data_IF_846988681916
#
_entry.id   IF_846988681916
#
_cell.length_a   1.000
_cell.length_b   1.000
_cell.length_c   1.000
_cell.angle_alpha   90.00
_cell.angle_beta   90.00
_cell.angle_gamma   90.00
#
_symmetry.space_group_name_H-M   'P 1'
#
loop_
_entity.id
_entity.type
_entity.pdbx_description
1 polymer ?
#
# COMPACT_ATOMS: atom_id res chain seq x y z
N UNK A 1 -45.53 -9.31 78.20
CA UNK A 1 -47.20 -8.57 77.55
C UNK A 1 -47.14 -8.66 76.04
N UNK A 2 -47.92 -9.20 75.36
CA UNK A 2 -48.57 -9.45 74.09
C UNK A 2 -49.16 -7.82 73.41
N UNK A 3 -48.75 -7.57 71.82
CA UNK A 3 -49.81 -7.33 71.34
C UNK A 3 -49.67 -7.62 69.73
N UNK A 4 -50.11 -8.22 69.41
CA UNK A 4 -50.13 -8.53 67.80
C UNK A 4 -51.11 -7.65 67.23
N UNK A 5 -50.78 -7.35 65.79
CA UNK A 5 -51.29 -6.50 64.91
C UNK A 5 -51.40 -6.85 63.87
N UNK A 6 -51.96 -7.57 62.73
CA UNK A 6 -52.43 -7.48 61.74
C UNK A 6 -51.58 -7.43 60.29
N UNK A 7 -51.15 -8.04 59.59
CA UNK A 7 -51.35 -7.86 57.77
C UNK A 7 -52.46 -7.31 57.10
N UNK A 8 -52.25 -6.52 56.32
CA UNK A 8 -53.15 -6.19 55.02
C UNK A 8 -52.53 -6.29 54.11
N UNK A 9 -52.37 -7.29 53.26
CA UNK A 9 -51.89 -7.67 51.64
C UNK A 9 -52.80 -6.80 51.01
N UNK A 10 -51.65 -5.85 49.79
CA UNK A 10 -52.05 -5.29 48.60
C UNK A 10 -51.49 -5.70 47.60
N UNK A 11 -52.18 -6.32 46.55
CA UNK A 11 -51.63 -6.66 45.72
C UNK A 11 -51.37 -5.48 44.37
N UNK A 12 -50.07 -5.61 44.15
CA UNK A 12 -50.18 -4.57 43.13
C UNK A 12 -49.84 -5.70 41.84
N UNK A 13 -50.08 -5.15 40.46
CA UNK A 13 -50.44 -5.43 39.13
C UNK A 13 -48.57 -5.58 38.65
N UNK A 14 -48.85 -6.97 38.15
CA UNK A 14 -47.61 -6.61 37.15
C UNK A 14 -47.77 -6.26 36.10
N UNK A 15 -47.08 -5.29 35.64
CA UNK A 15 -47.09 -4.51 34.43
C UNK A 15 -45.66 -5.50 33.67
N UNK A 16 -45.92 -6.15 32.81
CA UNK A 16 -44.71 -7.08 32.14
C UNK A 16 -44.92 -6.17 30.99
N UNK A 17 -43.32 -5.52 31.26
CA UNK A 17 -42.38 -4.58 29.65
C UNK A 17 -41.64 -5.40 28.94
N UNK A 18 -42.47 -5.43 27.96
CA UNK A 18 -41.60 -6.24 27.16
C UNK A 18 -40.37 -5.09 27.04
N UNK A 19 -38.83 -5.21 26.97
CA UNK A 19 -37.76 -4.86 26.84
C UNK A 19 -37.70 -5.49 25.39
N UNK A 20 -38.10 -4.72 24.44
CA UNK A 20 -37.48 -4.89 23.05
C UNK A 20 -35.73 -4.45 23.30
N UNK A 21 -35.21 -5.66 22.94
CA UNK A 21 -33.72 -5.06 22.94
C UNK A 21 -33.45 -5.20 21.59
N UNK A 22 -33.37 -3.68 21.64
CA UNK A 22 -32.81 -3.20 20.35
C UNK A 22 -31.27 -3.20 20.10
N UNK A 23 -31.24 -4.45 19.10
CA UNK A 23 -30.06 -4.66 18.96
C UNK A 23 -29.12 -3.51 17.81
N UNK A 24 -29.04 -3.07 18.65
CA UNK A 24 -27.81 -1.92 17.67
C UNK A 24 -26.85 -2.36 16.30
N UNK A 25 -27.39 -2.87 15.53
CA UNK A 25 -27.45 -3.03 14.32
C UNK A 25 -25.66 -2.09 14.29
N UNK A 26 -24.69 -2.91 14.21
CA UNK A 26 -23.29 -2.05 13.67
C UNK A 26 -23.32 -1.76 12.03
N UNK A 27 -23.34 -0.79 11.59
CA UNK A 27 -23.47 -0.95 10.17
C UNK A 27 -22.93 -1.99 9.86
N UNK A 28 -23.46 -2.41 8.81
CA UNK A 28 -22.26 -3.22 7.96
C UNK A 28 -21.34 -2.77 7.05
N UNK A 29 -20.08 -2.86 7.21
CA UNK A 29 -19.34 -1.96 6.98
C UNK A 29 -19.33 -1.84 5.46
N UNK A 30 -19.12 -1.20 4.64
CA UNK A 30 -19.00 -1.14 3.37
C UNK A 30 -17.74 -1.53 2.95
N UNK A 31 -18.13 -2.93 2.22
CA UNK A 31 -17.11 -3.77 1.59
C UNK A 31 -16.46 -3.02 0.00
N UNK A 32 -15.23 -3.48 -0.03
CA UNK A 32 -14.97 -2.57 -1.40
C UNK A 32 -14.12 -1.24 -0.80
N UNK A 33 -13.76 -0.69 -0.02
CA UNK A 33 -13.19 0.88 0.40
C UNK A 33 -12.11 0.91 -0.04
N UNK A 34 -11.31 0.23 -0.22
CA UNK A 34 -10.01 -0.11 -0.76
C UNK A 34 -9.67 -0.39 -2.59
N UNK A 35 -8.96 0.28 -2.83
CA UNK A 35 -8.85 0.39 -4.40
C UNK A 35 -7.49 -1.33 -3.99
N UNK A 36 -7.87 -2.32 -4.60
CA UNK A 36 -6.56 -3.45 -4.47
C UNK A 36 -5.83 -3.03 -6.20
N UNK A 37 -4.62 -3.63 -6.25
CA UNK A 37 -4.09 -4.16 -7.77
C UNK A 37 -2.88 -5.18 -7.30
N UNK A 38 -2.36 -5.41 -8.47
CA UNK A 38 -1.13 -6.54 -8.32
C UNK A 38 -0.16 -6.33 -9.03
N UNK A 39 1.31 -6.62 -8.63
CA UNK A 39 2.09 -6.88 -9.21
C UNK A 39 2.80 -8.12 -9.77
N UNK A 40 3.47 -8.55 -10.96
CA UNK A 40 3.59 -9.32 -11.87
C UNK A 40 4.39 -10.15 -10.46
N UNK A 41 4.70 -9.93 -9.65
CA UNK A 41 5.25 -11.26 -8.54
C UNK A 41 3.86 -12.16 -8.35
N UNK A 42 3.12 -12.05 -8.43
CA UNK A 42 1.99 -12.91 -7.97
C UNK A 42 1.66 -13.72 -8.67
N UNK A 43 1.78 -13.70 -10.05
CA UNK A 43 1.97 -14.83 -11.23
C UNK A 43 2.99 -15.67 -11.32
N UNK A 44 4.08 -15.57 -10.31
CA UNK A 44 5.26 -16.16 -10.82
C UNK A 44 4.94 -17.82 -10.86
N UNK A 45 5.65 -18.50 -11.76
CA UNK A 45 5.45 -20.50 -12.09
C UNK A 45 4.20 -20.28 -12.62
N UNK A 46 3.17 -19.26 -13.23
CA UNK A 46 1.97 -19.24 -14.11
C UNK A 46 2.45 -19.58 -15.68
N UNK A 47 1.24 -20.02 -16.38
CA UNK A 47 1.79 -19.62 -18.13
C UNK A 47 0.23 -18.63 -18.52
N UNK A 48 0.00 -17.81 -17.84
CA UNK A 48 -1.17 -16.95 -18.03
C UNK A 48 -0.56 -15.45 -18.88
N UNK A 49 -1.20 -15.68 -20.23
CA UNK A 49 -1.13 -14.49 -20.92
C UNK A 49 -1.26 -13.01 -20.15
N UNK A 50 -0.94 -12.13 -20.36
CA UNK A 50 -1.47 -10.73 -19.47
C UNK A 50 -2.47 -10.78 -20.03
N UNK A 51 -3.35 -10.65 -21.14
CA UNK A 51 -4.86 -10.72 -21.22
C UNK A 51 -5.26 -11.64 -20.45
N UNK A 52 -4.82 -12.78 -20.07
CA UNK A 52 -5.86 -13.81 -19.10
C UNK A 52 -5.37 -13.07 -17.46
N UNK A 53 -4.27 -12.80 -17.48
CA UNK A 53 -4.43 -12.23 -16.00
C UNK A 53 -5.01 -10.90 -15.85
N UNK A 54 -5.52 -10.25 -16.84
CA UNK A 54 -6.30 -8.88 -16.27
C UNK A 54 -8.07 -8.99 -16.02
N UNK A 55 -8.23 -10.21 -17.44
CA UNK A 55 -9.59 -10.92 -17.05
C UNK A 55 -10.25 -11.37 -16.09
N UNK A 56 -9.04 -12.44 -15.13
CA UNK A 56 -8.63 -12.68 -13.96
C UNK A 56 -9.16 -12.31 -12.58
N UNK A 57 -8.29 -11.05 -12.93
CA UNK A 57 -8.11 -9.61 -11.78
C UNK A 57 -9.65 -9.23 -11.93
N UNK A 58 -10.03 -8.76 -12.85
CA UNK A 58 -11.30 -8.01 -13.31
C UNK A 58 -12.63 -9.11 -12.53
N UNK A 59 -12.34 -9.85 -12.85
CA UNK A 59 -13.63 -10.97 -12.40
C UNK A 59 -13.67 -11.02 -10.85
N UNK A 60 -12.45 -10.93 -10.45
CA UNK A 60 -12.49 -10.97 -8.21
C UNK A 60 -13.00 -10.16 -8.18
N UNK A 61 -12.07 -8.89 -8.53
CA UNK A 61 -12.92 -7.31 -8.51
C UNK A 61 -11.88 -6.64 -7.89
N UNK A 62 -10.56 -6.96 -8.46
CA UNK A 62 -9.23 -5.71 -8.65
C UNK A 62 -9.29 -4.55 -9.36
N UNK A 63 -9.08 -3.77 -9.28
CA UNK A 63 -9.36 -2.14 -9.71
C UNK A 63 -7.65 -1.91 -10.57
N UNK A 64 -6.40 -2.33 -10.61
CA UNK A 64 -5.44 -2.11 -11.18
C UNK A 64 -3.90 -3.49 -10.80
N UNK A 65 -3.09 -2.72 -12.08
CA UNK A 65 -1.87 -3.41 -11.81
C UNK A 65 -1.05 -2.84 -11.80
N UNK A 66 -0.03 -2.93 -11.44
CA UNK A 66 1.35 -1.84 -10.85
C UNK A 66 2.44 -2.92 -12.14
N UNK A 67 3.31 -1.49 -12.70
CA UNK A 67 3.83 -1.24 -13.44
C UNK A 67 3.54 -2.02 -14.76
N UNK A 68 2.55 -1.76 -15.46
CA UNK A 68 2.23 -2.21 -16.50
C UNK A 68 3.15 -1.27 -17.16
N UNK A 69 3.77 -2.76 -18.69
CA UNK A 69 3.92 -1.76 -19.64
C UNK A 69 3.30 -0.47 -20.75
N UNK A 70 3.92 0.57 -21.08
CA UNK A 70 3.08 1.08 -22.22
C UNK A 70 2.38 0.30 -22.88
N UNK A 71 2.69 -0.77 -23.80
CA UNK A 71 2.19 -1.74 -24.29
C UNK A 71 1.18 -2.44 -23.46
N UNK A 72 1.01 -2.53 -22.90
CA UNK A 72 0.05 -3.16 -21.62
C UNK A 72 -1.32 -2.51 -21.02
N UNK A 73 -0.94 -1.13 -21.48
CA UNK A 73 -2.17 -0.44 -21.01
C UNK A 73 -3.40 -0.79 -21.61
N UNK A 74 -2.93 0.04 -22.65
CA UNK A 74 -4.60 -0.60 -23.25
C UNK A 74 -5.53 -2.28 -23.13
N UNK A 75 -4.34 -3.01 -22.85
CA UNK A 75 -5.34 -4.23 -22.75
C UNK A 75 -5.67 -4.45 -21.43
N UNK A 76 -4.85 -3.36 -20.43
CA UNK A 76 -5.72 -3.45 -18.80
C UNK A 76 -6.75 -2.70 -18.95
N UNK A 77 -6.95 -1.43 -19.57
CA UNK A 77 -8.20 -0.53 -19.72
C UNK A 77 -9.34 -1.18 -20.52
N UNK A 78 -8.76 -2.30 -21.31
CA UNK A 78 -10.03 -3.09 -21.85
C UNK A 78 -10.34 -3.98 -21.01
N UNK A 79 -9.85 -4.12 -20.31
CA UNK A 79 -10.23 -5.27 -19.08
C UNK A 79 -11.46 -4.49 -17.88
N UNK A 80 -11.47 -3.07 -17.78
CA UNK A 80 -11.92 -2.41 -16.70
C UNK A 80 -10.97 -1.71 -15.64
N UNK A 81 -9.52 -1.93 -16.14
CA UNK A 81 -8.36 -2.07 -14.74
C UNK A 81 -7.81 -0.87 -15.18
N UNK A 82 -6.93 -0.80 -14.04
CA UNK A 82 -6.21 1.04 -14.16
C UNK A 82 -4.99 0.96 -14.17
N UNK A 83 -3.72 1.71 -14.62
CA UNK A 83 -2.31 1.65 -13.81
C UNK A 83 -2.37 1.81 -12.37
N UNK A 84 -2.18 1.05 -11.45
CA UNK A 84 -1.85 1.20 -10.13
C UNK A 84 -0.71 2.36 -9.80
N UNK A 85 0.46 1.79 -10.49
CA UNK A 85 2.07 2.62 -10.53
C UNK A 85 2.65 2.30 -11.41
N UNK A 86 3.08 3.42 -12.22
CA UNK A 86 4.11 3.14 -13.12
C UNK A 86 5.56 3.04 -13.03
N UNK A 87 6.55 3.02 -13.79
CA UNK A 87 8.13 2.79 -13.46
C UNK A 87 8.37 4.13 -15.09
N UNK A 88 9.67 4.70 -15.19
CA UNK A 88 10.39 5.89 -15.94
C UNK A 88 11.16 6.70 -15.22
N UNK A 89 11.35 6.78 -13.94
CA UNK A 89 12.23 7.64 -13.34
C UNK A 89 14.15 7.73 -13.80
N UNK A 90 13.77 6.73 -14.62
CA UNK A 90 15.97 5.55 -14.93
C UNK A 90 16.12 5.25 -13.60
N UNK A 91 15.82 5.11 -12.42
CA UNK A 91 16.28 4.88 -11.31
C UNK A 91 16.27 3.78 -11.03
N UNK A 92 16.67 2.58 -10.22
CA UNK A 92 17.05 1.09 -10.15
C UNK A 92 17.41 1.01 -8.15
N UNK A 93 17.27 0.14 -7.71
CA UNK A 93 17.95 0.01 -6.68
C UNK A 93 19.36 -0.49 -6.20
N UNK A 94 20.00 -0.45 -7.62
CA UNK A 94 21.66 0.45 -7.46
C UNK A 94 21.73 1.58 -7.65
N UNK A 95 21.15 2.41 -8.24
CA UNK A 95 21.16 3.58 -9.29
C UNK A 95 19.98 4.68 -9.06
N UNK A 96 20.06 5.15 -8.03
CA UNK A 96 18.98 5.83 -7.68
C UNK A 96 19.09 7.34 -7.19
N UNK A 97 17.92 7.87 -6.83
CA UNK A 97 18.07 9.82 -6.27
C UNK A 97 19.36 9.72 -5.86
N UNK A 98 19.87 9.39 -4.75
CA UNK A 98 21.19 9.95 -3.86
C UNK A 98 22.36 9.57 -4.88
N UNK A 99 22.09 9.27 -6.12
CA UNK A 99 23.56 9.15 -7.04
C UNK A 99 23.54 10.99 -7.71
N UNK A 100 24.57 11.68 -6.87
CA UNK A 100 24.65 13.05 -7.72
C UNK A 100 24.96 13.08 -9.26
N UNK A 101 25.81 11.98 -9.76
CA UNK A 101 26.30 11.87 -11.13
C UNK A 101 25.22 11.96 -11.58
N UNK A 102 24.37 11.07 -11.57
CA UNK A 102 22.66 10.41 -12.18
C UNK A 102 21.71 11.53 -12.36
N UNK A 103 21.45 12.80 -11.86
CA UNK A 103 20.72 13.37 -11.66
C UNK A 103 20.17 14.25 -12.93
N UNK A 104 21.03 14.60 -13.78
CA UNK A 104 20.43 15.23 -14.75
C UNK A 104 19.75 14.02 -15.61
N UNK A 105 20.08 12.59 -15.67
CA UNK A 105 19.32 11.66 -16.58
C UNK A 105 18.35 11.02 -15.81
N UNK A 106 17.92 11.40 -14.30
CA UNK A 106 17.04 10.97 -13.58
C UNK A 106 15.90 11.77 -13.79
N UNK A 107 16.32 13.44 -13.49
CA UNK A 107 15.42 14.80 -14.30
C UNK A 107 14.87 14.53 -15.12
N UNK A 108 15.48 14.17 -16.48
CA UNK A 108 14.91 13.91 -18.04
C UNK A 108 13.78 12.61 -17.95
N UNK A 109 14.67 11.59 -17.61
CA UNK A 109 14.12 9.94 -17.26
C UNK A 109 12.39 10.29 -16.40
N UNK A 110 12.22 11.24 -15.41
CA UNK A 110 11.31 11.79 -14.62
C UNK A 110 10.33 12.41 -15.39
N UNK A 111 10.93 13.48 -16.22
CA UNK A 111 9.83 14.81 -16.98
C UNK A 111 9.37 13.20 -17.60
N UNK A 112 9.43 12.53 -18.74
CA UNK A 112 9.11 11.59 -19.94
C UNK A 112 8.49 10.60 -18.74
N UNK A 113 8.69 9.93 -17.76
CA UNK A 113 7.73 9.60 -16.43
C UNK A 113 6.60 9.71 -16.24
N UNK A 114 6.39 11.32 -16.42
CA UNK A 114 5.49 12.01 -15.51
C UNK A 114 4.45 12.38 -16.43
N UNK A 115 4.99 12.23 -18.09
CA UNK A 115 3.99 12.38 -19.02
C UNK A 115 3.40 11.71 -19.27
N UNK A 116 4.33 10.26 -19.49
CA UNK A 116 3.51 9.14 -19.35
C UNK A 116 1.91 8.26 -18.71
N UNK A 117 2.57 8.83 -17.47
CA UNK A 117 1.89 8.82 -16.12
C UNK A 117 0.28 9.68 -16.90
N UNK A 118 0.59 10.43 -17.31
CA UNK A 118 -0.42 11.87 -17.38
C UNK A 118 -1.35 11.11 -18.75
N UNK A 119 -0.79 10.82 -19.88
CA UNK A 119 -0.99 10.18 -21.12
C UNK A 119 -1.86 8.87 -20.71
N UNK A 120 -1.54 7.86 -19.89
CA UNK A 120 -2.04 6.70 -19.61
C UNK A 120 -3.20 6.66 -18.69
N UNK A 121 -3.59 7.84 -17.82
CA UNK A 121 -3.92 7.94 -16.30
C UNK A 121 -3.81 7.68 -15.19
N UNK A 122 -2.39 7.46 -15.05
CA UNK A 122 -1.95 6.89 -13.89
C UNK A 122 -1.92 7.61 -13.10
N UNK A 123 -1.33 7.94 -11.37
CA UNK A 123 -1.53 9.14 -10.51
C UNK A 123 0.32 8.50 -10.27
N UNK A 124 0.84 7.46 -10.27
CA UNK A 124 2.11 7.24 -9.46
C UNK A 124 3.05 6.78 -10.30
N UNK A 125 4.45 7.47 -10.11
CA UNK A 125 5.15 6.90 -10.62
C UNK A 125 6.76 6.53 -9.76
N UNK A 126 6.88 5.39 -10.04
CA UNK A 126 7.91 5.06 -8.88
C UNK A 126 9.30 5.76 -9.11
N UNK A 127 10.13 6.23 -7.75
CA UNK A 127 11.68 6.60 -7.89
C UNK A 127 12.20 5.64 -6.92
N UNK A 128 13.44 5.09 -7.26
CA UNK A 128 14.22 4.24 -6.24
C UNK A 128 15.34 5.26 -5.86
N UNK A 129 15.87 4.93 -4.33
CA UNK A 129 16.62 6.11 -3.94
C UNK A 129 18.04 5.70 -4.20
N UNK A 130 18.37 4.15 -4.18
CA UNK A 130 19.25 3.09 -4.04
C UNK A 130 20.10 2.79 -3.01
N UNK A 131 21.37 2.00 -3.28
CA UNK A 131 22.16 1.52 -2.33
C UNK A 131 23.00 3.01 -1.99
N UNK A 132 23.26 2.98 -0.68
CA UNK A 132 23.93 3.58 -0.25
C UNK A 132 25.51 3.70 -0.60
N UNK A 133 26.48 2.73 0.03
CA UNK A 133 28.10 2.36 -0.64
C UNK A 133 28.51 3.32 -0.22
N UNK A 134 28.30 2.56 1.07
CA UNK A 134 29.12 3.84 2.73
C UNK A 134 28.90 5.30 2.71
N UNK A 135 27.63 5.93 1.38
CA UNK A 135 26.84 7.19 1.73
C UNK A 135 26.38 7.18 3.07
N UNK A 136 26.12 8.22 4.28
CA UNK A 136 25.75 8.52 5.03
C UNK A 136 24.41 8.27 4.91
N UNK A 137 23.47 8.08 5.58
CA UNK A 137 21.91 8.83 5.53
C UNK A 137 21.13 10.26 5.50
N UNK A 138 22.19 11.23 6.30
CA UNK A 138 22.53 12.47 5.24
C UNK A 138 22.29 13.19 4.51
N UNK A 139 23.95 12.67 3.82
CA UNK A 139 23.85 13.07 2.99
C UNK A 139 23.07 12.34 1.47
N UNK A 140 22.55 11.35 1.72
CA UNK A 140 21.75 10.75 0.88
C UNK A 140 20.30 11.34 0.97
N UNK A 141 19.74 12.05 2.05
CA UNK A 141 18.65 12.79 2.37
C UNK A 141 18.76 13.71 0.94
N UNK A 142 20.08 14.43 1.73
CA UNK A 142 20.34 15.92 1.18
C UNK A 142 20.49 15.85 -1.14
N UNK A 143 21.00 14.47 -1.42
CA UNK A 143 20.85 14.11 -2.72
C UNK A 143 19.96 13.91 -3.31
N UNK A 144 19.05 13.01 -2.75
CA UNK A 144 17.52 12.77 -3.04
C UNK A 144 16.90 14.13 -2.18
N UNK A 145 16.45 14.85 -1.94
CA UNK A 145 16.06 16.42 -1.52
C UNK A 145 16.40 17.37 -2.85
N UNK A 146 17.78 17.33 -3.46
CA UNK A 146 18.16 18.02 -4.41
C UNK A 146 17.43 17.71 -5.64
N UNK A 147 17.67 16.63 -5.77
CA UNK A 147 16.73 15.65 -7.27
C UNK A 147 15.34 16.12 -7.09
N UNK A 148 14.38 15.87 -6.20
CA UNK A 148 13.47 15.66 -6.54
C UNK A 148 12.56 17.55 -6.29
N UNK A 149 13.71 18.26 -5.60
CA UNK A 149 13.31 19.50 -5.90
C UNK A 149 13.36 19.97 -7.24
N UNK A 150 13.98 19.60 -8.04
CA UNK A 150 14.56 19.52 -9.44
C UNK A 150 13.22 19.79 -10.37
N UNK A 151 12.52 18.32 -10.10
CA UNK A 151 11.14 17.69 -10.67
C UNK A 151 9.67 17.59 -9.87
N UNK A 152 9.85 18.42 -9.14
CA UNK A 152 8.71 18.52 -7.81
C UNK A 152 7.68 19.36 -8.73
N UNK A 153 8.01 20.60 -9.63
CA UNK A 153 7.00 21.58 -9.86
C UNK A 153 6.46 21.22 -11.03
N UNK A 154 7.22 19.95 -12.02
CA UNK A 154 6.22 19.12 -13.26
C UNK A 154 5.47 18.70 -12.59
N UNK A 155 5.86 17.31 -11.62
CA UNK A 155 4.86 16.85 -10.61
C UNK A 155 3.32 17.72 -10.31
N UNK A 156 4.15 18.36 -9.32
CA UNK A 156 2.39 19.40 -9.62
C UNK A 156 2.05 19.79 -10.26
N UNK A 157 2.49 20.23 -11.51
CA UNK A 157 1.60 20.84 -12.43
C UNK A 157 0.50 19.54 -13.36
N UNK A 158 1.52 18.63 -13.16
CA UNK A 158 0.84 17.46 -13.80
C UNK A 158 -0.24 16.57 -13.09
N UNK A 159 -0.18 16.84 -11.67
CA UNK A 159 -0.83 15.85 -10.57
C UNK A 159 -0.23 14.30 -10.09
N UNK A 160 0.72 14.31 -10.79
CA UNK A 160 1.66 12.65 -10.72
C UNK A 160 2.31 13.14 -8.95
N UNK A 161 2.43 12.06 -8.85
CA UNK A 161 2.89 12.07 -7.39
C UNK A 161 4.52 10.83 -7.92
N UNK A 162 5.67 11.45 -7.43
CA UNK A 162 6.64 10.83 -7.55
C UNK A 162 7.22 10.09 -6.14
N UNK A 163 7.14 8.67 -6.33
CA UNK A 163 6.85 8.36 -5.13
C UNK A 163 7.90 6.93 -4.67
N UNK A 164 8.32 7.51 -3.57
CA UNK A 164 10.02 6.37 -3.55
C UNK A 164 9.75 4.92 -2.50
N UNK A 165 10.17 3.76 -2.90
CA UNK A 165 9.73 3.11 -2.15
C UNK A 165 10.80 2.79 -1.36
N UNK A 166 9.81 2.48 0.07
CA UNK A 166 10.77 1.95 1.16
C UNK A 166 11.72 0.15 0.71
N UNK A 167 12.59 -0.17 1.17
CA UNK A 167 13.15 -1.32 0.98
C UNK A 167 13.50 -2.23 2.86
N UNK A 168 13.62 -3.32 2.91
CA UNK A 168 14.68 -3.27 4.22
C UNK A 168 16.25 -4.10 3.36
N UNK A 169 17.02 -3.85 4.82
CA UNK A 169 18.17 -3.62 4.71
C UNK A 169 18.87 -5.47 5.33
N UNK A 170 17.14 -6.08 5.96
CA UNK A 170 17.90 -7.02 7.30
C UNK A 170 17.82 -8.49 6.29
N UNK A 171 16.83 -8.32 5.09
CA UNK A 171 16.76 -10.17 4.79
C UNK A 171 17.75 -10.27 2.89
N UNK A 172 18.82 -10.88 3.04
CA UNK A 172 19.45 -11.26 1.96
C UNK A 172 19.12 -11.84 1.01
N UNK A 173 17.92 -12.29 1.32
CA UNK A 173 17.10 -13.32 -0.11
C UNK A 173 16.41 -11.79 -0.96
N UNK A 174 15.96 -10.81 -0.29
CA UNK A 174 15.08 -9.75 -1.40
C UNK A 174 17.04 -8.73 -2.28
N UNK A 175 18.30 -9.28 -1.75
CA UNK A 175 19.05 -9.08 -2.33
C UNK A 175 19.39 -7.11 -2.60
N UNK A 176 19.07 -6.94 -1.61
CA UNK A 176 18.48 -5.01 -1.28
C UNK A 176 19.39 -4.54 0.24
N UNK A 177 20.34 -5.57 0.41
CA UNK A 177 21.42 -5.25 2.38
C UNK A 177 21.80 -3.74 2.06
N UNK A 178 21.82 -2.91 1.26
CA UNK A 178 22.49 -1.64 1.62
C UNK A 178 22.09 -0.50 1.03
N UNK A 179 20.61 -0.53 1.01
CA UNK A 179 19.56 0.52 0.81
C UNK A 179 19.71 1.32 1.34
N UNK A 180 19.29 2.86 0.98
CA UNK A 180 19.57 3.93 1.69
C UNK A 180 18.02 4.06 2.89
N UNK A 181 16.97 4.19 1.76
CA UNK A 181 15.13 3.87 2.06
C UNK A 181 15.14 2.53 2.78
N UNK A 182 15.41 2.30 3.96
CA UNK A 182 15.22 0.83 4.74
C UNK A 182 14.72 1.45 5.99
N UNK A 183 14.43 2.36 6.55
CA UNK A 183 13.44 2.54 7.50
C UNK A 183 12.58 4.11 7.08
N UNK A 184 11.40 3.70 7.12
CA UNK A 184 10.25 4.75 7.12
C UNK A 184 10.96 6.40 7.34
N UNK A 185 11.01 6.40 8.89
CA UNK A 185 11.67 8.10 8.84
C UNK A 185 12.07 8.55 7.97
N UNK A 186 13.43 7.91 7.40
CA UNK A 186 14.41 8.60 6.19
C UNK A 186 13.14 9.48 5.50
N UNK A 187 12.37 8.48 4.49
CA UNK A 187 11.60 8.99 3.50
C UNK A 187 10.59 9.79 3.90
N UNK A 188 9.93 10.09 5.26
CA UNK A 188 9.03 10.83 5.66
C UNK A 188 10.10 12.05 5.86
N UNK A 189 11.03 11.90 6.14
CA UNK A 189 12.18 13.50 6.52
C UNK A 189 12.89 13.98 4.95
N UNK A 190 12.68 12.71 4.05
CA UNK A 190 12.78 13.75 2.35
C UNK A 190 11.54 14.22 1.96
N UNK A 191 10.56 13.85 2.10
CA UNK A 191 9.31 14.25 1.90
C UNK A 191 9.24 15.67 2.68
N UNK A 192 9.07 15.47 3.53
CA UNK A 192 9.03 16.81 4.49
C UNK A 192 9.90 18.08 4.18
N UNK A 193 11.11 17.73 3.74
CA UNK A 193 12.41 18.74 3.48
C UNK A 193 11.98 19.07 1.65
N UNK A 194 11.59 18.56 0.99
CA UNK A 194 11.47 18.74 -0.31
C UNK A 194 9.75 19.72 0.19
N UNK A 195 8.87 18.95 0.75
CA UNK A 195 7.44 20.04 1.11
C UNK A 195 6.43 19.95 0.09
N UNK A 196 6.63 18.95 -0.89
CA UNK A 196 5.49 18.75 -2.05
C UNK A 196 4.21 17.56 -1.88
N UNK A 197 3.21 18.23 -2.43
CA UNK A 197 2.15 17.28 -2.44
C UNK A 197 2.28 16.28 -3.05
N UNK A 198 3.21 16.40 -4.29
CA UNK A 198 3.76 15.20 -5.54
C UNK A 198 5.06 14.37 -5.01
N UNK A 199 5.46 14.70 -3.48
CA UNK A 199 6.51 13.93 -3.40
C UNK A 199 6.40 12.68 -2.36
N UNK A 200 5.94 11.89 -2.55
CA UNK A 200 4.87 10.72 -1.59
C UNK A 200 6.11 9.54 -1.26
N UNK A 201 6.23 8.68 -0.56
CA UNK A 201 6.96 7.47 -0.50
C UNK A 201 5.18 6.26 -0.57
N UNK A 202 5.59 5.44 -1.23
CA UNK A 202 4.98 4.19 -1.55
C UNK A 202 5.41 3.16 -0.06
N UNK A 203 4.94 2.89 0.50
CA UNK A 203 4.95 2.30 2.08
C UNK A 203 4.95 0.70 1.80
N UNK A 204 5.52 -0.18 1.60
CA UNK A 204 5.68 -1.46 1.39
C UNK A 204 5.60 -2.55 3.04
N UNK A 205 4.57 -2.14 3.26
CA UNK A 205 4.09 -3.09 4.94
C UNK A 205 4.63 -4.01 5.01
N UNK A 206 5.43 -5.22 3.55
CA UNK A 206 6.40 -6.37 4.12
C UNK A 206 7.71 -5.48 4.60
N UNK A 207 8.40 -4.76 3.99
CA UNK A 207 9.72 -3.81 4.23
C UNK A 207 9.57 -3.09 5.56
N UNK A 208 8.54 -2.40 5.60
CA UNK A 208 8.17 -1.85 6.71
C UNK A 208 8.35 -2.72 8.17
N UNK A 209 7.74 -3.84 8.09
CA UNK A 209 7.49 -4.80 8.83
C UNK A 209 8.70 -5.29 9.80
N UNK A 210 9.63 -5.57 8.65
CA UNK A 210 11.36 -6.15 8.89
C UNK A 210 11.88 -5.27 9.41
N UNK A 211 11.69 -3.83 8.87
CA UNK A 211 12.60 -2.62 9.14
C UNK A 211 11.87 -2.24 10.56
N UNK A 212 10.90 -1.38 10.80
CA UNK A 212 10.63 -0.80 11.61
C UNK A 212 9.46 -1.28 12.42
N UNK A 213 8.29 -2.48 12.07
CA UNK A 213 7.70 -2.66 12.66
C UNK A 213 6.54 -1.27 12.73
N UNK A 214 5.48 -1.54 14.02
CA UNK A 214 4.24 -0.59 14.30
C UNK A 214 3.63 -0.53 13.46
N UNK A 215 3.16 -0.81 12.26
CA UNK A 215 2.51 -0.07 11.23
C UNK A 215 1.57 0.12 10.91
N UNK A 216 0.25 0.23 11.81
CA UNK A 216 -0.80 0.80 12.17
C UNK A 216 -0.55 2.63 12.60
N UNK A 217 0.20 2.77 13.60
CA UNK A 217 0.33 3.68 14.08
C UNK A 217 1.46 4.53 13.59
N UNK A 218 1.77 4.12 12.92
CA UNK A 218 2.99 4.65 11.31
C UNK A 218 2.30 4.99 10.06
N UNK A 219 1.27 4.46 9.66
CA UNK A 219 0.05 4.35 8.73
C UNK A 219 -0.53 5.77 9.42
N UNK A 220 -1.51 5.99 10.75
CA UNK A 220 -1.82 7.25 11.06
C UNK A 220 -1.61 8.22 11.16
N UNK A 221 0.20 8.50 11.54
CA UNK A 221 0.74 9.23 11.38
C UNK A 221 1.28 10.00 10.23
N UNK A 222 1.36 9.17 9.39
CA UNK A 222 1.99 9.28 8.12
C UNK A 222 0.99 9.66 6.85
N UNK A 223 -0.01 9.25 7.07
CA UNK A 223 -0.93 8.45 5.17
C UNK A 223 -0.69 9.87 4.51
N UNK A 224 -0.51 11.16 4.59
CA UNK A 224 -0.70 11.90 3.99
C UNK A 224 0.73 12.24 3.04
N UNK A 225 1.48 11.58 3.61
CA UNK A 225 2.87 11.29 2.77
C UNK A 225 3.11 9.85 2.24
N UNK A 226 1.97 9.06 2.11
CA UNK A 226 1.65 7.81 1.75
C UNK A 226 1.08 7.77 0.13
N UNK A 227 1.43 7.67 -0.66
CA UNK A 227 0.53 7.32 -2.07
C UNK A 227 0.60 6.18 -2.64
N UNK A 228 0.92 5.27 -2.39
CA UNK A 228 1.19 3.44 -2.51
C UNK A 228 1.71 2.92 -1.63
N UNK A 229 1.07 1.82 -1.84
CA UNK A 229 0.54 0.82 -0.38
C UNK A 229 0.90 -0.64 -1.86
N UNK A 230 2.24 -1.38 -0.55
CA UNK A 230 2.12 -3.06 -0.90
C UNK A 230 2.44 -3.83 0.11
N UNK A 231 1.74 -4.94 -0.38
CA UNK A 231 1.38 -5.94 0.72
C UNK A 231 1.70 -7.27 0.78
N UNK A 232 2.98 -7.94 1.68
CA UNK A 232 3.18 -9.08 1.32
C UNK A 232 3.17 -9.78 2.76
N UNK A 233 3.06 -11.27 2.83
CA UNK A 233 3.18 -12.13 4.21
C UNK A 233 4.65 -11.74 4.42
N UNK A 234 4.69 -11.82 6.06
CA UNK A 234 6.01 -11.97 6.64
C UNK A 234 6.13 -13.06 7.40
N UNK A 235 7.45 -13.46 7.66
CA UNK A 235 7.99 -13.54 6.82
C UNK A 235 8.18 -13.76 5.23
N UNK A 236 9.10 -14.13 4.29
CA UNK A 236 9.27 -15.30 3.49
C UNK A 236 8.21 -14.47 2.11
N UNK A 237 8.00 -12.73 2.22
CA UNK A 237 7.16 -12.34 1.25
C UNK A 237 6.04 -13.23 -0.24
N UNK A 238 5.04 -14.03 1.04
CA UNK A 238 4.34 -14.76 0.80
C UNK A 238 2.81 -14.08 0.77
N UNK A 239 1.94 -15.09 0.15
CA UNK A 239 0.15 -14.67 0.86
C UNK A 239 0.30 -14.17 2.04
N UNK A 240 -0.82 -13.28 2.00
CA UNK A 240 -0.86 -12.20 3.19
C UNK A 240 -1.97 -13.30 4.05
N UNK A 241 -2.14 -14.65 3.88
CA UNK A 241 -3.07 -15.23 4.35
C UNK A 241 -2.80 -15.32 6.11
N UNK A 242 -3.38 -15.89 6.89
CA UNK A 242 -3.03 -16.49 8.27
C UNK A 242 -1.54 -17.82 8.49
N UNK A 243 -0.89 -17.76 7.70
CA UNK A 243 0.14 -18.25 8.18
C UNK A 243 1.62 -17.38 7.81
N UNK A 244 1.15 -15.61 8.22
CA UNK A 244 2.04 -15.01 8.71
C UNK A 244 1.60 -14.12 9.34
N UNK A 245 2.67 -13.34 10.05
CA UNK A 245 2.52 -12.74 11.13
C UNK A 245 1.47 -11.32 11.26
N UNK A 246 1.08 -10.64 10.20
CA UNK A 246 0.33 -9.55 10.37
C UNK A 246 -1.06 -9.92 10.10
N UNK A 247 -1.90 -9.18 10.98
CA UNK A 247 -3.08 -9.02 10.90
C UNK A 247 -3.98 -8.26 9.29
N UNK A 248 -3.57 -8.55 8.32
CA UNK A 248 -3.83 -8.24 7.20
C UNK A 248 -5.43 -7.12 7.33
N UNK A 249 -6.41 -7.95 7.82
CA UNK A 249 -7.54 -7.22 7.44
C UNK A 249 -8.28 -6.49 8.28
N UNK A 250 -7.05 -6.21 9.87
CA UNK A 250 -7.08 -5.37 11.11
C UNK A 250 -6.16 -3.93 10.11
N UNK A 251 -5.53 -3.82 9.47
CA UNK A 251 -4.36 -3.17 8.70
C UNK A 251 -5.33 -2.62 7.60
N UNK A 252 -6.08 -3.47 6.76
CA UNK A 252 -6.56 -2.83 5.73
C UNK A 252 -8.04 -1.74 6.09
N UNK A 253 -8.84 -2.55 7.41
CA UNK A 253 -9.85 -1.25 8.10
C UNK A 253 -8.73 -0.17 8.41
N UNK A 254 -7.76 -0.35 9.45
CA UNK A 254 -7.17 0.99 9.67
C UNK A 254 -6.69 1.67 7.90
N UNK A 255 -6.39 1.56 7.04
CA UNK A 255 -5.80 2.08 5.92
C UNK A 255 -7.17 2.83 5.62
N UNK A 256 -8.31 1.80 5.48
CA UNK A 256 -9.61 2.55 4.88
C UNK A 256 -9.80 3.56 5.79
N UNK A 257 -10.61 3.49 7.41
CA UNK A 257 -10.83 4.34 8.43
C UNK A 257 -9.66 6.13 8.36
N UNK A 258 -8.57 5.77 7.44
CA UNK A 258 -8.16 6.96 7.28
C UNK A 258 -8.19 7.74 5.94
N UNK A 259 -9.04 7.20 4.85
CA UNK A 259 -9.64 7.72 4.01
C UNK A 259 -8.65 7.37 2.61
N UNK A 260 -7.87 6.68 3.13
CA UNK A 260 -6.92 6.86 1.87
C UNK A 260 -7.48 5.98 0.41
N UNK A 261 -7.23 7.03 -0.27
CA UNK A 261 -8.18 6.59 -1.77
C UNK A 261 -6.81 6.17 -3.14
N UNK A 262 -5.55 5.89 -2.49
CA UNK A 262 -5.08 5.10 -3.75
C UNK A 262 -4.63 3.97 -3.51
N UNK A 263 -3.67 3.03 -4.61
CA UNK A 263 -4.03 1.30 -4.31
C UNK A 263 -3.12 0.74 -3.47
N UNK A 264 -3.85 -0.47 -2.81
CA UNK A 264 -3.10 -1.22 -1.89
C UNK A 264 -2.88 -2.38 -2.77
N UNK A 265 -1.60 -2.37 -3.27
CA UNK A 265 -1.18 -3.84 -3.98
C UNK A 265 -0.19 -4.82 -3.51
N UNK A 266 -1.52 -6.25 -4.47
CA UNK A 266 -0.28 -7.34 -3.63
C UNK A 266 1.17 -7.67 -4.53
N UNK A 267 2.14 -7.47 -3.64
CA UNK A 267 3.29 -7.62 -3.93
C UNK A 267 3.99 -9.01 -3.63
N UNK A 268 3.52 -10.11 -3.22
CA UNK A 268 3.77 -11.29 -2.65
C UNK A 268 4.19 -12.43 -3.84
N UNK A 269 4.79 -13.88 -3.30
CA UNK A 269 5.19 -14.88 -4.17
C UNK A 269 4.13 -15.62 -3.68
N UNK A 270 3.72 -16.09 -5.09
CA UNK A 270 3.21 -17.79 -4.42
C UNK A 270 3.99 -18.68 -4.05
N UNK A 271 3.21 -19.20 -2.31
CA UNK A 271 4.09 -20.47 -1.90
C UNK A 271 3.80 -21.25 -2.63
N UNK A 272 4.69 -22.23 -3.04
CA UNK A 272 5.38 -23.41 -3.40
C UNK A 272 4.29 -24.31 -3.40
N UNK A 273 3.55 -24.66 -4.80
CA UNK A 273 2.38 -25.59 -4.74
C UNK A 273 0.99 -25.11 -4.67
N UNK A 274 0.89 -23.68 -4.30
CA UNK A 274 -0.09 -22.92 -4.02
C UNK A 274 -0.41 -22.37 -6.06
N UNK A 275 -1.89 -22.18 -6.14
CA UNK A 275 -2.55 -22.03 -7.44
C UNK A 275 -2.76 -19.94 -6.72
N UNK A 276 -1.91 -19.45 -7.59
CA UNK A 276 -2.31 -18.02 -7.61
C UNK A 276 -3.48 -17.59 -7.39
N UNK A 277 -4.73 -18.28 -8.43
CA UNK A 277 -5.60 -17.29 -8.68
C UNK A 277 -6.42 -17.71 -7.34
N UNK A 278 -6.36 -18.74 -6.69
CA UNK A 278 -7.08 -19.30 -5.46
C UNK A 278 -6.09 -18.20 -4.38
N UNK A 279 -5.43 -18.19 -3.98
CA UNK A 279 -4.48 -17.57 -3.86
C UNK A 279 -4.87 -15.89 -3.74
N UNK A 280 -4.78 -15.29 -4.58
CA UNK A 280 -5.37 -13.90 -5.00
C UNK A 280 -7.07 -13.72 -4.60
N UNK A 281 -8.07 -14.63 -4.51
CA UNK A 281 -9.53 -14.62 -4.57
C UNK A 281 -9.21 -14.59 -2.88
N UNK A 282 -8.45 -15.43 -2.50
CA UNK A 282 -8.64 -15.31 -0.81
C UNK A 282 -7.84 -13.89 0.01
N UNK A 283 -6.57 -13.78 -0.75
CA UNK A 283 -6.05 -12.37 -0.67
C UNK A 283 -6.57 -10.71 -0.71
N UNK A 284 -7.71 -11.02 -1.71
CA UNK A 284 -8.08 -9.84 -2.05
C UNK A 284 -9.61 -9.83 -0.53
N UNK A 285 -10.55 -11.15 -0.50
CA UNK A 285 -11.06 -10.96 0.57
C UNK A 285 -10.55 -10.59 1.69
N UNK A 286 -9.09 -10.93 2.27
CA UNK A 286 -8.57 -10.12 3.63
C UNK A 286 -8.64 -8.76 3.53
N UNK A 287 -8.44 -7.79 2.48
CA UNK A 287 -7.84 -6.64 2.33
C UNK A 287 -9.90 -5.65 1.82
N UNK A 288 -10.80 -6.98 1.62
CA UNK A 288 -12.08 -6.77 1.01
C UNK A 288 -13.18 -5.82 2.57
N UNK A 289 -12.62 -4.92 2.72
CA UNK A 289 -13.14 -4.19 4.28
C UNK A 289 -14.10 -3.31 3.95
#
# INVERSE_FOLDING_TARGET
MERRTFLTSAAAPLVTGIAGQLSAQTPAASRGRLKQSVMASVWQGTKYSFEERCQILARIGFKGVDLPTAQQVPILMQNGLAPGMMTGTGTSFQNGLIRKELHDQIEEATHKGIDLCASVGCSVLIALPGERRGMSREEGADNAVAILNRVKGYAEQKGINVCMEITNSKVAADQRTDQIFDHTAWGIDVCKRVNSPRVKILYDIYHAQIADGDITRTLRENIDHICHIHVAGVPGRQEIDDKQELNFHFIAGVIADLGYTGFVAHEWRPAMGNDSVKSLERCFEILNV
#
